data_IF_701941857020
#
_entry.id   IF_701941857020
#
_cell.length_a   1.000
_cell.length_b   1.000
_cell.length_c   1.000
_cell.angle_alpha   90.00
_cell.angle_beta   90.00
_cell.angle_gamma   90.00
#
_symmetry.space_group_name_H-M   'P 1'
#
loop_
_entity.id
_entity.type
_entity.pdbx_description
1 polymer ?
#
# COMPACT_ATOMS: atom_id res chain seq x y z
N UNK A 1 -1.05 93.98 6.27
CA UNK A 1 -0.89 92.78 6.53
C UNK A 1 -0.36 91.95 6.06
N UNK A 2 0.61 91.13 6.42
CA UNK A 2 1.86 90.48 6.17
C UNK A 2 1.51 89.08 5.08
N UNK A 3 1.93 88.71 4.03
CA UNK A 3 3.33 88.52 3.71
C UNK A 3 4.37 87.50 4.56
N UNK A 4 5.57 86.92 4.28
CA UNK A 4 5.52 86.57 2.90
C UNK A 4 6.24 84.90 2.54
N UNK A 5 7.13 84.59 1.35
CA UNK A 5 8.32 84.03 0.79
C UNK A 5 8.43 82.62 1.11
N UNK A 6 9.44 81.79 0.64
CA UNK A 6 10.34 81.71 -0.32
C UNK A 6 11.02 80.68 -1.09
N UNK A 7 11.10 80.47 -2.42
CA UNK A 7 12.68 79.68 -2.38
C UNK A 7 13.04 78.18 -2.49
N UNK A 8 13.01 77.36 -3.89
CA UNK A 8 14.36 77.06 -4.58
C UNK A 8 15.45 76.65 -4.30
N UNK A 9 15.69 75.32 -4.97
CA UNK A 9 17.03 75.30 -5.33
C UNK A 9 17.22 74.06 -6.00
N UNK A 10 18.51 74.14 -7.64
CA UNK A 10 18.16 73.47 -8.83
C UNK A 10 19.68 73.23 -9.00
N UNK A 11 20.40 71.56 -8.85
CA UNK A 11 21.25 71.48 -9.99
C UNK A 11 22.45 72.09 -9.47
N UNK A 12 23.65 71.79 -10.97
CA UNK A 12 23.78 71.26 -11.80
C UNK A 12 25.14 69.87 -11.69
N UNK A 13 25.70 69.46 -12.02
CA UNK A 13 26.18 69.50 -14.30
C UNK A 13 26.60 68.23 -14.76
N UNK A 14 26.65 67.52 -15.32
CA UNK A 14 26.83 67.48 -17.06
C UNK A 14 28.47 66.77 -17.59
N UNK A 15 28.62 65.85 -17.87
CA UNK A 15 29.28 65.29 -18.65
C UNK A 15 30.46 66.29 -19.99
N UNK A 16 31.76 65.73 -19.96
CA UNK A 16 32.08 66.27 -21.04
C UNK A 16 32.25 64.79 -22.40
N UNK A 17 32.46 65.34 -23.62
CA UNK A 17 32.42 64.94 -24.59
C UNK A 17 33.31 64.04 -25.33
N UNK A 18 32.35 62.82 -26.06
CA UNK A 18 33.09 62.05 -27.82
C UNK A 18 34.28 61.67 -27.52
N UNK A 19 35.06 61.23 -28.99
CA UNK A 19 34.40 59.77 -29.37
C UNK A 19 35.16 59.07 -29.81
N UNK A 20 35.75 57.39 -30.25
CA UNK A 20 35.96 56.50 -31.43
C UNK A 20 35.90 55.66 -30.69
N UNK A 21 35.04 54.81 -31.22
CA UNK A 21 34.74 53.15 -31.80
C UNK A 21 36.27 52.42 -31.72
N UNK A 22 36.25 50.47 -31.06
CA UNK A 22 35.54 49.96 -32.40
C UNK A 22 34.69 48.69 -32.11
N UNK A 23 33.91 48.11 -33.20
CA UNK A 23 34.04 46.73 -34.05
C UNK A 23 32.56 46.44 -33.68
N UNK A 24 31.71 46.18 -34.32
CA UNK A 24 30.82 46.01 -34.66
C UNK A 24 30.48 44.44 -34.02
N UNK A 25 28.79 45.01 -32.81
CA UNK A 25 28.35 43.77 -32.12
C UNK A 25 27.36 43.11 -33.57
N UNK A 26 27.66 41.55 -33.56
CA UNK A 26 26.70 40.77 -34.04
C UNK A 26 26.18 39.83 -32.71
N UNK A 27 25.05 39.73 -33.21
CA UNK A 27 23.58 39.61 -31.88
C UNK A 27 24.08 38.09 -31.26
N UNK A 28 23.79 37.84 -29.95
CA UNK A 28 23.96 36.79 -29.56
C UNK A 28 22.45 36.82 -28.56
N UNK A 29 22.23 35.96 -29.03
CA UNK A 29 20.28 35.27 -27.97
C UNK A 29 20.67 35.02 -26.70
N UNK A 30 19.57 35.64 -25.60
CA UNK A 30 19.69 35.35 -24.45
C UNK A 30 19.72 33.56 -24.06
N UNK A 31 20.46 32.92 -23.52
CA UNK A 31 20.47 31.86 -23.02
C UNK A 31 20.29 31.77 -21.63
N UNK A 32 19.53 31.75 -21.15
CA UNK A 32 19.45 31.60 -19.48
C UNK A 32 19.67 30.49 -18.97
N UNK A 33 20.84 30.55 -18.45
CA UNK A 33 21.28 28.80 -18.30
C UNK A 33 20.66 28.32 -17.01
N UNK A 34 20.34 27.36 -17.21
CA UNK A 34 19.73 26.06 -15.82
C UNK A 34 20.74 26.46 -14.60
N UNK A 35 20.03 26.76 -13.75
CA UNK A 35 20.50 26.28 -12.13
C UNK A 35 20.49 24.79 -11.91
N UNK A 36 21.64 24.18 -11.62
CA UNK A 36 22.29 22.74 -11.30
C UNK A 36 22.02 22.69 -9.45
N UNK A 37 21.12 21.79 -9.51
CA UNK A 37 21.30 21.65 -8.16
C UNK A 37 22.21 20.57 -7.72
N UNK A 38 23.03 20.72 -6.37
CA UNK A 38 23.65 20.47 -5.95
C UNK A 38 23.68 18.89 -4.86
N UNK A 39 24.42 18.21 -5.47
CA UNK A 39 23.77 16.69 -5.22
C UNK A 39 25.55 16.32 -4.25
N UNK A 40 25.42 16.85 -3.11
CA UNK A 40 26.40 16.74 -1.84
C UNK A 40 25.13 15.95 -0.88
N UNK A 41 24.97 14.62 -1.07
CA UNK A 41 24.12 13.91 0.15
C UNK A 41 25.87 13.67 0.63
N UNK A 42 26.45 14.02 1.21
CA UNK A 42 27.45 13.73 2.18
C UNK A 42 27.28 13.45 3.73
N UNK A 43 26.78 12.46 3.88
CA UNK A 43 25.74 11.86 5.10
C UNK A 43 26.99 10.50 5.50
N UNK A 44 28.03 11.57 6.34
CA UNK A 44 28.11 10.84 7.83
C UNK A 44 27.31 10.57 8.74
N UNK A 45 26.90 9.13 8.23
CA UNK A 45 26.77 8.66 9.81
C UNK A 45 27.14 7.08 9.98
N UNK A 46 27.25 7.12 11.20
CA UNK A 46 27.96 5.62 11.59
C UNK A 46 27.32 4.43 11.25
N UNK A 47 28.72 3.58 10.58
CA UNK A 47 28.61 2.77 10.61
C UNK A 47 27.94 1.01 11.41
N UNK A 48 26.72 0.87 11.37
CA UNK A 48 26.10 -0.22 11.88
C UNK A 48 26.72 -1.50 10.98
N UNK A 49 27.09 -2.48 12.07
CA UNK A 49 27.86 -3.59 11.47
C UNK A 49 26.57 -4.22 11.08
N UNK A 50 26.10 -4.64 9.68
CA UNK A 50 25.41 -5.56 9.78
C UNK A 50 25.25 -5.10 7.69
N UNK A 51 25.78 -6.32 7.10
CA UNK A 51 25.32 -6.28 5.47
C UNK A 51 24.08 -6.22 5.54
N UNK A 52 23.67 -5.12 4.80
CA UNK A 52 21.94 -5.49 3.72
C UNK A 52 22.80 -4.61 2.76
N UNK A 53 22.52 -5.37 1.68
CA UNK A 53 23.36 -4.73 0.30
C UNK A 53 21.77 -3.97 -0.30
N UNK A 54 21.45 -3.42 -0.17
CA UNK A 54 20.27 -2.34 -0.32
C UNK A 54 20.89 -1.26 -1.66
N UNK A 55 20.73 -1.39 -2.02
CA UNK A 55 20.58 -0.19 -3.96
C UNK A 55 19.86 0.62 -3.70
N UNK A 56 20.13 1.71 -4.39
CA UNK A 56 19.13 3.20 -4.66
C UNK A 56 18.07 2.58 -5.95
N UNK A 57 17.21 2.88 -5.45
CA UNK A 57 15.81 2.93 -6.46
C UNK A 57 15.82 3.42 -7.93
N UNK A 58 16.65 2.46 -8.78
CA UNK A 58 16.49 2.46 -10.57
C UNK A 58 15.24 2.71 -11.05
N UNK A 59 16.11 4.15 -11.94
CA UNK A 59 14.62 4.61 -12.25
C UNK A 59 13.87 3.41 -13.18
N UNK A 60 14.15 3.08 -14.11
CA UNK A 60 13.31 1.55 -14.22
C UNK A 60 12.32 1.25 -13.78
N UNK A 61 12.49 1.25 -12.23
CA UNK A 61 11.10 0.52 -11.18
C UNK A 61 10.21 1.83 -11.24
N UNK A 62 10.51 2.94 -11.33
CA UNK A 62 10.09 4.41 -11.25
C UNK A 62 8.73 4.63 -12.58
N UNK A 63 9.45 3.45 -13.63
CA UNK A 63 8.81 3.68 -14.85
C UNK A 63 7.71 3.02 -14.81
N UNK A 64 6.42 3.41 -14.45
CA UNK A 64 5.33 2.74 -13.86
C UNK A 64 4.69 2.47 -15.22
N UNK A 65 3.74 1.23 -15.26
CA UNK A 65 2.75 1.18 -16.40
C UNK A 65 1.60 1.92 -16.60
N UNK A 66 0.88 1.78 -17.47
CA UNK A 66 -0.44 2.41 -17.87
C UNK A 66 -1.48 2.01 -18.68
N UNK A 67 -2.37 1.06 -18.44
CA UNK A 67 -3.33 -0.23 -19.06
C UNK A 67 -4.87 0.40 -18.46
N UNK A 68 -5.63 0.35 -19.48
CA UNK A 68 -7.32 0.76 -19.23
C UNK A 68 -7.61 2.30 -18.11
N UNK A 69 -6.36 2.67 -18.25
CA UNK A 69 -6.14 4.31 -17.45
C UNK A 69 -6.07 4.51 -15.71
N UNK A 70 -5.69 2.97 -16.02
CA UNK A 70 -5.20 2.50 -14.60
C UNK A 70 -3.71 2.41 -14.46
N UNK A 71 -2.98 2.81 -13.43
CA UNK A 71 -1.00 2.91 -13.33
C UNK A 71 -0.88 1.57 -12.20
N UNK A 72 0.11 0.90 -12.86
CA UNK A 72 0.57 -0.46 -12.44
C UNK A 72 2.09 0.05 -11.87
N UNK A 73 2.17 -1.51 -11.10
CA UNK A 73 4.08 -1.46 -11.28
C UNK A 73 4.83 -1.39 -11.92
N UNK A 74 6.40 -1.04 -12.16
CA UNK A 74 6.84 -1.86 -13.01
C UNK A 74 8.19 -2.77 -12.60
N UNK A 75 8.16 -3.16 -11.68
CA UNK A 75 9.16 -4.14 -11.16
C UNK A 75 8.59 -5.77 -11.09
N UNK A 76 8.84 -6.52 -11.93
CA UNK A 76 8.23 -7.91 -12.44
C UNK A 76 7.21 -7.54 -13.08
N UNK A 77 7.38 -6.26 -14.01
CA UNK A 77 5.54 -6.47 -14.56
C UNK A 77 4.79 -7.81 -15.01
N UNK A 78 3.63 -7.48 -14.77
CA UNK A 78 2.67 -8.84 -14.66
C UNK A 78 2.55 -9.80 -13.49
N UNK A 79 3.51 -9.68 -12.24
CA UNK A 79 3.20 -10.22 -11.24
C UNK A 79 2.12 -9.59 -10.52
N UNK A 80 1.93 -8.44 -10.32
CA UNK A 80 0.59 -7.97 -9.61
C UNK A 80 -0.40 -8.05 -10.16
N UNK A 81 -1.40 -7.86 -9.86
CA UNK A 81 -2.80 -8.05 -10.52
C UNK A 81 -3.81 -6.95 -10.11
N UNK A 82 -3.66 -6.03 -9.57
CA UNK A 82 -4.12 -5.28 -8.94
C UNK A 82 -3.44 -3.69 -9.23
N UNK A 83 -3.88 -2.33 -9.34
CA UNK A 83 -3.08 -0.71 -9.95
C UNK A 83 -2.50 -0.36 -8.41
N UNK A 84 -1.98 0.72 -9.04
CA UNK A 84 -1.41 1.48 -7.57
C UNK A 84 -1.58 2.89 -8.17
N UNK A 85 -2.73 3.03 -8.59
CA UNK A 85 -2.99 4.63 -8.88
C UNK A 85 -3.57 5.07 -7.58
N UNK A 86 -3.55 6.52 -7.43
CA UNK A 86 -4.14 7.71 -6.37
C UNK A 86 -5.53 6.60 -6.37
N UNK A 87 -6.37 6.29 -6.79
CA UNK A 87 -7.60 6.42 -6.48
C UNK A 87 -7.95 4.44 -5.93
N UNK A 88 -6.83 3.76 -6.22
CA UNK A 88 -6.75 2.67 -5.73
C UNK A 88 -6.00 2.62 -4.25
N UNK A 89 -4.73 3.51 -4.29
CA UNK A 89 -4.35 3.66 -2.80
C UNK A 89 -5.53 4.48 -1.51
N UNK A 90 -6.24 5.28 -2.63
CA UNK A 90 -7.96 5.47 -1.37
C UNK A 90 -8.48 4.23 -0.83
N UNK A 91 -8.67 3.53 -2.12
CA UNK A 91 -8.99 2.26 -1.55
C UNK A 91 -8.71 0.83 -0.21
N UNK A 92 -7.08 1.45 -0.43
CA UNK A 92 -6.25 0.46 0.44
C UNK A 92 -6.41 1.63 1.88
N UNK A 93 -6.30 2.56 1.92
CA UNK A 93 -6.50 3.74 2.81
C UNK A 93 -7.80 3.16 3.67
N UNK A 94 -8.88 3.42 3.03
CA UNK A 94 -10.42 2.80 3.29
C UNK A 94 -10.02 1.27 3.75
N UNK A 95 -9.31 -0.05 3.34
CA UNK A 95 -9.17 -1.09 3.87
C UNK A 95 -8.36 -1.20 5.48
N UNK A 96 -7.61 -0.20 5.35
CA UNK A 96 -6.87 0.05 6.56
C UNK A 96 -7.92 0.73 7.72
N UNK A 97 -8.48 1.15 7.31
CA UNK A 97 -9.97 2.15 8.14
C UNK A 97 -10.79 0.84 8.52
N UNK A 98 -11.03 -0.09 7.73
CA UNK A 98 -12.05 -1.12 8.09
C UNK A 98 -11.45 -1.95 9.02
N UNK A 99 -10.16 -2.47 9.14
CA UNK A 99 -9.35 -3.06 10.02
C UNK A 99 -9.53 -2.19 11.32
N UNK A 100 -8.93 -0.87 11.12
CA UNK A 100 -8.95 -0.25 12.60
C UNK A 100 -10.14 -0.43 13.27
N UNK A 101 -11.27 -0.28 12.61
CA UNK A 101 -12.62 -0.60 13.34
C UNK A 101 -12.94 -1.92 13.97
N UNK A 102 -12.64 -2.46 12.82
CA UNK A 102 -12.97 -4.14 13.64
C UNK A 102 -11.96 -4.65 14.92
N UNK A 103 -10.52 -3.83 15.01
CA UNK A 103 -9.96 -3.93 15.41
C UNK A 103 -10.16 -2.86 17.21
N UNK A 104 -11.20 -2.13 16.91
CA UNK A 104 -11.60 -1.28 18.28
C UNK A 104 -9.87 -0.34 18.28
N UNK A 105 -9.83 0.49 16.97
CA UNK A 105 -8.97 0.89 16.30
C UNK A 105 -7.46 0.78 17.19
N UNK A 106 -6.94 -0.16 17.73
CA UNK A 106 -6.30 -0.80 17.07
C UNK A 106 -5.35 -1.31 16.38
N UNK A 107 -3.61 -1.45 15.90
CA UNK A 107 -2.99 -1.81 15.04
C UNK A 107 -3.04 -3.24 14.43
N UNK A 108 -2.70 -3.99 15.72
CA UNK A 108 -2.40 -5.69 15.45
C UNK A 108 -2.74 -6.49 16.97
N UNK A 109 -3.36 -7.16 17.07
CA UNK A 109 -4.01 -8.12 18.12
C UNK A 109 -2.76 -9.45 18.96
N UNK A 110 -1.94 -9.25 18.24
CA UNK A 110 -0.30 -10.25 18.64
C UNK A 110 0.35 -9.23 19.76
N UNK A 111 0.70 -10.33 21.02
CA UNK A 111 0.81 -10.13 22.16
C UNK A 111 2.79 -9.61 22.28
N UNK A 112 3.01 -8.80 21.70
CA UNK A 112 4.20 -8.35 21.45
C UNK A 112 5.30 -7.32 22.49
N UNK A 113 4.50 -7.49 23.14
CA UNK A 113 4.93 -6.31 24.66
C UNK A 113 5.05 -4.94 24.26
N UNK A 114 5.29 -3.83 25.14
CA UNK A 114 5.30 -2.33 25.12
C UNK A 114 6.84 -2.25 24.37
N UNK A 115 7.35 -2.95 23.92
CA UNK A 115 8.97 -2.56 23.69
C UNK A 115 9.61 -3.52 22.31
N UNK A 116 8.61 -3.49 21.23
CA UNK A 116 9.62 -3.71 19.97
C UNK A 116 10.77 -3.63 19.47
N UNK A 117 11.36 -4.33 18.86
CA UNK A 117 13.05 -3.39 18.67
C UNK A 117 12.91 -3.27 16.46
N UNK A 118 12.60 -4.79 16.01
CA UNK A 118 12.86 -4.85 14.82
C UNK A 118 11.23 -5.28 14.49
N UNK A 119 10.57 -4.61 13.52
CA UNK A 119 9.22 -4.83 12.59
C UNK A 119 9.31 -5.12 11.28
N UNK A 120 8.38 -6.54 10.70
CA UNK A 120 8.63 -5.78 9.37
C UNK A 120 7.35 -5.82 8.82
N UNK A 121 6.64 -4.75 8.03
CA UNK A 121 5.58 -4.98 7.09
C UNK A 121 5.34 -5.79 6.12
N UNK A 122 5.25 -6.80 5.77
CA UNK A 122 4.87 -7.47 4.16
C UNK A 122 3.77 -7.21 3.01
N UNK A 123 3.70 -6.59 1.97
CA UNK A 123 3.28 -6.00 1.11
C UNK A 123 2.97 -4.74 2.00
N UNK A 124 3.58 -3.72 2.55
CA UNK A 124 2.90 -2.93 2.88
C UNK A 124 2.19 -1.96 2.09
N UNK A 125 1.86 -1.49 1.08
CA UNK A 125 0.92 -0.97 0.06
C UNK A 125 1.41 0.52 0.13
N UNK A 126 0.53 1.26 0.55
CA UNK A 126 0.52 2.70 0.88
C UNK A 126 1.85 2.93 2.09
N UNK A 127 2.02 1.78 3.17
CA UNK A 127 2.94 2.40 4.32
C UNK A 127 1.73 2.77 5.44
N UNK A 128 0.91 3.08 5.29
CA UNK A 128 0.07 3.35 6.52
C UNK A 128 -0.04 2.34 8.07
N UNK A 129 -0.02 1.20 7.86
CA UNK A 129 0.03 0.60 9.06
C UNK A 129 1.53 0.66 9.23
N UNK A 130 2.71 0.75 8.66
CA UNK A 130 3.85 0.87 8.80
C UNK A 130 4.68 2.19 9.74
N UNK A 131 3.80 3.30 9.36
CA UNK A 131 4.18 4.28 9.71
C UNK A 131 3.39 4.77 11.34
N UNK A 132 1.89 4.48 11.18
CA UNK A 132 1.19 4.55 12.05
C UNK A 132 1.75 3.67 13.55
N UNK A 133 2.45 2.17 13.06
CA UNK A 133 3.05 1.65 13.91
C UNK A 133 4.37 2.15 14.38
N UNK A 134 4.97 2.74 13.72
CA UNK A 134 6.21 3.32 13.76
C UNK A 134 5.83 4.64 14.79
N UNK A 135 4.98 5.18 14.87
CA UNK A 135 4.37 6.53 15.58
C UNK A 135 3.96 6.23 17.02
N UNK A 136 3.18 4.68 17.05
CA UNK A 136 3.09 4.27 18.03
C UNK A 136 4.11 3.66 19.20
N UNK A 137 5.26 3.50 18.16
CA UNK A 137 6.38 2.58 19.50
C UNK A 137 7.50 2.85 18.82
N UNK A 138 7.85 4.54 19.27
CA UNK A 138 9.13 5.07 18.80
C UNK A 138 10.54 4.08 19.29
N UNK A 139 10.66 3.35 20.12
CA UNK A 139 11.73 2.66 20.05
C UNK A 139 11.74 1.09 19.06
N UNK A 140 10.95 1.15 18.33
CA UNK A 140 10.57 0.28 17.03
C UNK A 140 11.55 0.54 15.75
N UNK A 141 12.24 -0.26 15.14
CA UNK A 141 13.16 -0.16 13.76
C UNK A 141 12.07 -0.76 12.82
N UNK A 142 11.03 -0.46 12.03
CA UNK A 142 10.09 -0.23 11.61
C UNK A 142 10.50 -0.20 9.81
N UNK A 143 10.33 -1.55 9.12
CA UNK A 143 10.75 -1.90 7.58
C UNK A 143 9.18 -2.12 7.22
N UNK A 144 8.69 -1.32 6.44
CA UNK A 144 8.02 -2.05 5.37
C UNK A 144 8.29 -2.39 3.98
N UNK A 145 7.68 -3.46 3.53
CA UNK A 145 8.27 -4.11 2.15
C UNK A 145 7.03 -4.26 0.62
N UNK A 146 7.35 -3.54 -0.19
CA UNK A 146 6.15 -3.85 -1.26
C UNK A 146 6.83 -3.60 -2.84
N UNK A 147 6.09 -4.53 -3.56
CA UNK A 147 6.43 -4.54 -5.06
C UNK A 147 6.40 -2.91 -5.39
N UNK A 148 5.46 -1.91 -4.98
CA UNK A 148 5.32 -0.29 -5.39
C UNK A 148 6.12 0.48 -4.99
N UNK A 149 7.18 1.55 -5.39
CA UNK A 149 7.81 2.47 -4.77
C UNK A 149 6.28 3.32 -4.56
N UNK A 150 5.33 3.65 -3.89
CA UNK A 150 3.78 4.59 -3.69
C UNK A 150 3.52 5.04 -2.09
N UNK A 151 5.01 4.80 -1.10
CA UNK A 151 4.90 5.54 0.14
C UNK A 151 5.48 6.64 0.41
N UNK A 152 4.44 7.13 1.16
CA UNK A 152 4.88 8.92 1.42
C UNK A 152 6.56 8.90 1.73
N UNK A 153 7.27 10.08 1.48
CA UNK A 153 9.01 10.61 1.77
C UNK A 153 8.62 10.99 2.73
N UNK A 154 7.80 11.49 3.63
CA UNK A 154 7.99 11.28 5.04
C UNK A 154 7.15 10.88 5.96
N UNK A 155 7.81 10.28 6.54
CA UNK A 155 7.50 9.61 7.72
C UNK A 155 8.88 9.69 8.52
N UNK A 156 7.80 8.63 10.40
CA UNK A 156 8.61 9.00 11.31
C UNK A 156 10.13 8.37 10.74
N UNK A 157 11.47 8.96 11.54
CA UNK A 157 12.57 7.99 11.20
C UNK A 157 13.20 7.45 11.61
N UNK A 158 12.49 6.24 12.39
CA UNK A 158 12.34 4.82 12.65
C UNK A 158 11.59 4.21 11.88
N UNK A 159 10.55 4.70 10.93
CA UNK A 159 10.50 3.73 9.36
C UNK A 159 10.94 3.67 8.47
N UNK A 160 11.32 3.08 7.54
CA UNK A 160 11.27 2.90 6.32
C UNK A 160 11.19 1.71 5.49
N UNK A 161 11.29 2.19 4.20
CA UNK A 161 10.77 1.22 3.20
C UNK A 161 11.68 0.66 1.60
N UNK A 162 11.49 -0.61 1.74
CA UNK A 162 12.20 -1.08 0.44
C UNK A 162 11.57 -1.96 -0.69
N UNK A 163 12.03 -1.87 -1.69
CA UNK A 163 11.45 -2.46 -3.05
C UNK A 163 11.62 -3.73 -3.64
N UNK A 164 10.94 -4.71 -2.87
CA UNK A 164 10.82 -5.91 -2.76
C UNK A 164 9.80 -7.04 -3.01
N UNK A 165 10.28 -8.32 -4.35
CA UNK A 165 9.39 -8.69 -3.86
C UNK A 165 9.37 -10.76 -2.79
N UNK A 166 8.55 -9.98 -1.56
CA UNK A 166 8.31 -10.56 -0.87
C UNK A 166 8.30 -12.53 -1.07
N UNK A 167 7.95 -12.42 -2.76
CA UNK A 167 7.79 -14.21 -2.40
C UNK A 167 9.55 -15.09 -2.97
N UNK A 168 10.47 -14.28 -3.25
CA UNK A 168 11.66 -14.15 -3.53
C UNK A 168 12.24 -14.63 -2.27
N UNK A 169 13.61 -14.89 -1.93
CA UNK A 169 14.46 -15.54 -1.15
C UNK A 169 14.87 -14.23 0.25
N UNK A 170 14.50 -14.26 1.45
CA UNK A 170 14.38 -13.20 1.96
C UNK A 170 16.28 -13.01 2.46
N UNK A 171 16.94 -12.00 2.36
CA UNK A 171 18.15 -11.67 2.52
C UNK A 171 18.52 -11.33 4.23
N UNK A 172 17.39 -11.27 4.98
CA UNK A 172 17.64 -10.71 6.30
C UNK A 172 18.43 -12.16 6.82
N UNK A 173 19.27 -11.52 8.06
CA UNK A 173 19.45 -12.45 9.28
C UNK A 173 18.52 -13.59 9.37
N UNK A 174 18.62 -14.79 10.21
CA UNK A 174 17.96 -15.25 10.84
C UNK A 174 17.20 -14.86 12.04
N UNK A 175 16.55 -15.44 12.79
CA UNK A 175 16.24 -14.80 14.02
C UNK A 175 16.43 -13.16 13.93
N UNK A 176 15.63 -11.97 13.39
CA UNK A 176 16.16 -11.39 12.93
C UNK A 176 14.65 -10.12 13.95
N UNK A 177 14.06 -10.07 13.13
CA UNK A 177 12.24 -9.67 13.62
C UNK A 177 11.84 -10.09 14.74
N UNK A 178 11.42 -9.33 15.74
CA UNK A 178 10.71 -9.16 17.27
C UNK A 178 8.97 -9.43 16.70
N UNK A 179 8.42 -8.39 15.68
CA UNK A 179 7.36 -8.92 14.94
C UNK A 179 7.24 -8.75 13.40
N UNK A 180 6.61 -9.54 12.90
CA UNK A 180 6.54 -9.78 11.21
C UNK A 180 4.95 -9.44 11.11
N UNK A 181 4.23 -8.25 10.07
CA UNK A 181 2.62 -7.90 9.95
C UNK A 181 2.67 -8.09 8.43
N UNK A 182 1.78 -9.04 8.26
CA UNK A 182 1.39 -8.88 6.81
C UNK A 182 -0.34 -9.15 6.99
N UNK A 183 -0.78 -8.03 5.87
CA UNK A 183 -2.43 -8.28 5.90
C UNK A 183 -2.67 -7.51 4.55
N UNK A 184 -4.15 -8.15 3.67
CA UNK A 184 -4.54 -8.04 2.64
C UNK A 184 -3.64 -8.39 1.80
N UNK A 185 -2.81 -9.34 1.95
CA UNK A 185 -1.86 -10.06 0.51
C UNK A 185 -2.62 -11.10 0.12
N UNK A 186 -4.07 -11.75 -0.26
CA UNK A 186 -4.76 -12.36 -0.90
C UNK A 186 -4.31 -12.07 -2.48
N UNK A 187 -4.25 -13.10 -2.84
CA UNK A 187 -3.88 -13.05 -4.51
C UNK A 187 -2.45 -12.57 -4.75
N UNK A 188 -1.31 -12.20 -3.72
CA UNK A 188 -0.25 -12.08 -3.79
C UNK A 188 0.79 -13.21 -4.02
N UNK A 189 0.11 -14.16 -2.36
CA UNK A 189 1.20 -14.98 -2.47
C UNK A 189 0.92 -16.50 -3.29
N UNK A 190 1.59 -17.00 -3.66
CA UNK A 190 1.55 -18.72 -4.57
C UNK A 190 1.55 -19.65 -3.35
N UNK A 191 2.52 -19.42 -2.41
CA UNK A 191 2.00 -20.80 -1.57
C UNK A 191 2.28 -20.04 0.39
N UNK A 192 1.11 -20.14 0.59
CA UNK A 192 1.32 -19.21 2.08
C UNK A 192 1.97 -20.32 3.23
N UNK A 193 2.22 -21.56 3.07
CA UNK A 193 2.99 -22.33 3.83
C UNK A 193 4.45 -21.86 3.98
N UNK A 194 5.20 -21.72 2.42
CA UNK A 194 6.02 -21.12 2.36
C UNK A 194 6.42 -19.75 3.00
N UNK A 195 5.52 -19.02 2.09
CA UNK A 195 5.90 -17.52 3.54
C UNK A 195 5.52 -17.40 4.74
N UNK A 196 5.12 -18.58 5.16
CA UNK A 196 5.04 -18.39 6.96
C UNK A 196 6.42 -19.33 7.27
N UNK A 197 6.92 -20.10 6.20
CA UNK A 197 8.30 -21.24 6.38
C UNK A 197 9.71 -19.65 6.79
N UNK A 198 9.22 -19.05 5.72
CA UNK A 198 10.50 -17.66 5.46
C UNK A 198 10.09 -16.97 7.15
N UNK A 199 9.10 -16.47 6.87
CA UNK A 199 8.58 -15.88 8.27
C UNK A 199 8.98 -16.29 9.53
N UNK A 200 8.88 -17.39 9.73
CA UNK A 200 9.43 -18.71 10.81
C UNK A 200 11.58 -18.16 10.96
N UNK A 201 11.67 -18.45 9.84
CA UNK A 201 13.46 -18.47 10.08
C UNK A 201 13.32 -16.94 10.82
N UNK A 202 13.15 -16.37 10.26
CA UNK A 202 13.06 -14.47 10.16
C UNK A 202 13.16 -13.88 11.88
N UNK A 203 12.03 -14.32 11.95
CA UNK A 203 11.28 -14.04 13.33
C UNK A 203 12.11 -14.68 14.46
N UNK A 204 12.16 -14.00 15.91
CA UNK A 204 13.16 -14.13 16.51
C UNK A 204 12.56 -15.25 17.42
N UNK A 205 12.74 -16.01 18.18
CA UNK A 205 12.64 -16.75 19.22
C UNK A 205 11.78 -16.00 20.29
N UNK A 206 10.82 -16.17 20.65
CA UNK A 206 9.80 -15.50 21.20
C UNK A 206 9.15 -14.23 20.25
N UNK A 207 9.38 -14.47 18.92
CA UNK A 207 8.66 -13.08 18.58
C UNK A 207 7.20 -13.77 17.74
N UNK A 208 6.88 -12.87 17.07
CA UNK A 208 5.26 -13.05 16.92
C UNK A 208 5.22 -13.04 15.07
N UNK A 209 4.61 -13.53 14.52
CA UNK A 209 4.03 -12.87 13.21
C UNK A 209 1.96 -12.62 13.63
N UNK A 210 2.06 -11.74 12.85
CA UNK A 210 0.67 -11.76 12.68
C UNK A 210 0.05 -11.79 10.87
N UNK A 211 -0.70 -12.25 10.69
CA UNK A 211 -1.53 -12.21 9.03
C UNK A 211 -2.81 -11.96 8.99
N UNK A 212 -3.39 -10.72 8.68
CA UNK A 212 -4.93 -10.39 8.64
C UNK A 212 -5.23 -10.59 7.11
N UNK A 213 -6.49 -11.20 7.07
CA UNK A 213 -6.63 -11.32 5.68
C UNK A 213 -8.53 -11.30 5.38
N UNK A 214 -8.78 -10.44 4.92
CA UNK A 214 -10.70 -10.31 4.30
C UNK A 214 -10.39 -11.37 3.19
N UNK A 215 -10.80 -12.36 3.28
CA UNK A 215 -10.40 -13.21 2.05
C UNK A 215 -12.17 -13.13 1.25
N UNK A 216 -11.51 -13.01 -0.20
CA UNK A 216 -12.69 -13.08 -1.31
C UNK A 216 -14.08 -14.03 -1.17
N UNK A 217 -13.50 -15.19 -0.52
CA UNK A 217 -14.68 -15.58 0.06
C UNK A 217 -16.44 -14.68 0.59
N UNK A 218 -17.26 -14.44 -0.74
CA UNK A 218 -18.49 -13.99 -0.04
C UNK A 218 -19.44 -14.93 0.03
N UNK A 219 -20.30 -14.91 1.19
CA UNK A 219 -20.52 -15.91 2.07
C UNK A 219 -22.13 -14.89 2.61
N UNK A 220 -23.22 -15.83 2.42
CA UNK A 220 -24.62 -15.51 2.65
C UNK A 220 -25.48 -16.04 3.82
N UNK A 221 -26.54 -15.69 4.74
CA UNK A 221 -26.98 -16.24 5.56
C UNK A 221 -27.88 -16.76 5.18
N UNK A 222 -28.66 -16.42 4.27
CA UNK A 222 -30.00 -16.95 4.04
C UNK A 222 -30.58 -17.19 2.67
N UNK A 223 -29.12 -18.04 2.06
CA UNK A 223 -29.32 -18.77 1.10
C UNK A 223 -29.36 -17.54 -0.60
N UNK A 224 -29.40 -16.76 -0.44
CA UNK A 224 -30.04 -15.25 -1.61
C UNK A 224 -28.43 -15.35 -1.97
N UNK A 225 -27.20 -15.67 -1.74
CA UNK A 225 -26.29 -15.56 -2.88
C UNK A 225 -26.63 -16.83 -3.88
N UNK A 226 -27.17 -16.22 -5.25
CA UNK A 226 -27.43 -17.66 -6.25
C UNK A 226 -26.08 -17.32 -7.17
N UNK A 227 -26.38 -18.47 -8.03
CA UNK A 227 -25.13 -18.08 -9.00
C UNK A 227 -25.10 -17.05 -10.16
N UNK A 228 -26.33 -16.17 -10.23
CA UNK A 228 -26.17 -15.23 -11.20
C UNK A 228 -26.10 -13.98 -10.09
N UNK A 229 -26.35 -14.28 -9.29
CA UNK A 229 -25.47 -13.27 -8.33
C UNK A 229 -24.75 -12.02 -8.81
N UNK A 230 -24.69 -10.42 -8.54
CA UNK A 230 -23.41 -10.13 -9.57
C UNK A 230 -22.03 -10.80 -8.54
N UNK A 231 -22.23 -10.91 -6.98
CA UNK A 231 -21.06 -11.05 -5.77
C UNK A 231 -20.70 -12.21 -6.84
N UNK A 232 -21.39 -12.96 -6.98
CA UNK A 232 -20.83 -14.53 -6.67
C UNK A 232 -20.17 -14.73 -8.53
N UNK A 233 -20.60 -13.97 -9.62
CA UNK A 233 -19.84 -13.95 -10.31
C UNK A 233 -18.50 -13.21 -10.42
N UNK A 234 -18.82 -12.17 -9.27
CA UNK A 234 -17.44 -11.70 -9.21
C UNK A 234 -16.02 -12.19 -8.55
N UNK A 235 -16.47 -13.13 -7.33
CA UNK A 235 -15.95 -14.45 -7.02
C UNK A 235 -15.26 -15.36 -7.87
N UNK A 236 -16.00 -15.79 -8.84
CA UNK A 236 -15.93 -16.32 -10.25
C UNK A 236 -14.81 -15.53 -10.94
N UNK A 237 -14.56 -14.32 -11.17
CA UNK A 237 -13.61 -13.78 -11.61
C UNK A 237 -12.01 -14.32 -10.96
N UNK A 238 -12.04 -14.11 -9.79
CA UNK A 238 -10.90 -14.01 -8.75
C UNK A 238 -10.37 -15.72 -8.48
N UNK A 239 -11.32 -17.02 -8.82
CA UNK A 239 -11.10 -18.27 -9.05
C UNK A 239 -10.13 -18.36 -10.08
N UNK A 240 -11.14 -17.47 -11.56
CA UNK A 240 -10.11 -17.57 -12.54
C UNK A 240 -8.91 -17.57 -12.69
N UNK A 241 -8.46 -16.15 -12.17
CA UNK A 241 -7.30 -15.50 -11.59
C UNK A 241 -6.21 -16.04 -11.24
N UNK A 242 -6.53 -16.52 -9.87
CA UNK A 242 -6.40 -17.52 -8.96
C UNK A 242 -5.43 -18.72 -9.96
N UNK A 243 -6.28 -19.31 -10.91
CA UNK A 243 -6.32 -20.59 -11.57
C UNK A 243 -5.07 -19.92 -12.70
N UNK A 244 -4.65 -18.91 -13.27
CA UNK A 244 -4.07 -18.45 -14.15
C UNK A 244 -2.60 -18.47 -13.22
N UNK A 245 -2.91 -17.34 -12.54
CA UNK A 245 -1.45 -17.07 -11.75
C UNK A 245 -0.89 -17.88 -10.74
N UNK A 246 -1.42 -18.97 -10.62
CA UNK A 246 -1.12 -19.57 -9.27
C UNK A 246 -1.01 -18.72 -7.57
N UNK A 247 -1.76 -17.87 -7.84
CA UNK A 247 -1.68 -17.00 -6.33
C UNK A 247 -3.46 -16.66 -5.89
N UNK A 248 -3.15 -17.28 -4.44
CA UNK A 248 -4.31 -17.79 -3.98
C UNK A 248 -5.34 -16.97 -3.40
N UNK A 249 -6.50 -16.69 -3.69
CA UNK A 249 -7.41 -15.56 -3.01
C UNK A 249 -8.59 -16.52 -1.78
N UNK A 250 -8.28 -17.73 -1.63
CA UNK A 250 -8.83 -18.48 -0.95
C UNK A 250 -8.06 -19.82 0.01
N UNK A 251 -7.55 -19.07 0.62
CA UNK A 251 -6.78 -20.42 1.24
C UNK A 251 -7.03 -19.93 3.26
N UNK A 252 -8.54 -19.69 3.16
CA UNK A 252 -8.60 -19.44 4.81
C UNK A 252 -9.01 -20.78 5.26
N UNK A 253 -9.14 -21.90 4.80
CA UNK A 253 -9.30 -22.65 5.66
C UNK A 253 -8.32 -23.54 5.80
N UNK A 254 -6.35 -23.67 4.87
CA UNK A 254 -5.42 -24.13 5.15
C UNK A 254 -4.84 -23.09 6.14
N UNK A 255 -5.02 -21.85 6.57
CA UNK A 255 -3.81 -20.75 7.18
C UNK A 255 -3.66 -21.54 8.20
N UNK A 256 -4.08 -21.96 9.37
CA UNK A 256 -3.79 -22.27 10.68
C UNK A 256 -2.71 -23.77 10.23
N UNK A 257 -3.33 -24.63 9.65
CA UNK A 257 -2.23 -26.07 9.42
C UNK A 257 -0.93 -25.13 8.67
N UNK A 258 -1.35 -24.03 7.55
CA UNK A 258 0.45 -23.58 6.36
C UNK A 258 1.01 -22.81 8.01
N UNK A 259 0.19 -22.10 8.95
CA UNK A 259 0.99 -21.55 9.96
C UNK A 259 1.73 -22.36 11.05
N UNK A 260 1.15 -23.69 10.94
CA UNK A 260 1.87 -25.01 12.23
C UNK A 260 2.37 -25.80 11.60
N UNK A 261 2.53 -25.86 9.96
CA UNK A 261 3.84 -26.53 9.03
C UNK A 261 4.91 -25.75 8.87
N UNK A 262 4.45 -24.69 9.07
CA UNK A 262 5.89 -23.82 8.83
C UNK A 262 6.66 -23.77 10.44
N UNK A 263 6.14 -24.37 11.46
CA UNK A 263 7.21 -24.28 12.36
C UNK A 263 6.37 -23.66 13.89
N UNK A 264 5.50 -22.64 13.67
CA UNK A 264 5.18 -21.39 14.50
C UNK A 264 4.25 -22.68 15.79
N UNK A 265 4.60 -21.68 17.12
CA UNK A 265 3.60 -22.12 18.19
C UNK A 265 2.38 -22.00 18.63
N UNK A 266 1.85 -21.63 19.68
CA UNK A 266 0.73 -20.54 20.09
C UNK A 266 -0.23 -19.97 19.20
N UNK A 267 -0.44 -20.91 18.02
CA UNK A 267 -1.25 -20.32 16.83
C UNK A 267 -2.96 -20.34 17.06
N UNK A 268 -3.47 -18.96 17.57
CA UNK A 268 -4.35 -18.14 17.94
C UNK A 268 -4.71 -17.36 16.96
N UNK A 269 -6.03 -17.25 16.90
CA UNK A 269 -7.16 -16.43 16.07
C UNK A 269 -8.54 -16.88 16.07
N UNK A 270 -9.22 -15.31 15.45
CA UNK A 270 -10.55 -15.71 15.06
C UNK A 270 -10.76 -15.75 13.88
N UNK A 271 -11.96 -16.01 13.32
CA UNK A 271 -12.59 -15.98 11.58
C UNK A 271 -13.36 -15.46 12.10
N UNK A 272 -13.75 -14.03 11.68
CA UNK A 272 -15.36 -13.42 11.99
C UNK A 272 -15.75 -13.21 10.81
N UNK A 273 -17.51 -12.69 10.65
CA UNK A 273 -18.25 -12.62 9.36
C UNK A 273 -18.02 -11.07 9.35
N UNK A 274 -17.57 -10.38 8.12
CA UNK A 274 -17.57 -8.63 8.35
C UNK A 274 -18.49 -8.61 7.44
N UNK A 275 -19.57 -7.85 7.55
CA UNK A 275 -21.05 -7.28 6.58
C UNK A 275 -20.57 -6.22 5.26
N UNK A 276 -21.22 -6.83 4.34
CA UNK A 276 -21.37 -5.44 3.24
C UNK A 276 -22.39 -4.95 3.55
N UNK A 277 -22.63 -4.14 3.73
CA UNK A 277 -23.98 -2.84 3.90
C UNK A 277 -24.04 -2.39 4.99
N UNK A 278 -25.77 -2.03 5.17
CA UNK A 278 -25.89 -1.11 6.62
C UNK A 278 -27.16 -2.17 7.04
N UNK A 279 -27.33 -3.81 6.66
CA UNK A 279 -28.43 -4.31 7.13
C UNK A 279 -28.40 -4.76 8.17
N UNK A 280 -27.23 -5.27 9.34
CA UNK A 280 -27.42 -5.83 10.49
C UNK A 280 -28.03 -4.99 11.72
N UNK A 281 -28.95 -5.07 12.57
CA UNK A 281 -29.07 -4.76 13.27
C UNK A 281 -28.35 -3.73 14.79
N UNK A 282 -26.93 -5.13 14.56
CA UNK A 282 -26.49 -4.11 15.40
C UNK A 282 -25.63 -2.90 15.36
N UNK A 283 -25.22 -2.40 16.07
CA UNK A 283 -24.87 -1.11 15.44
C UNK A 283 -23.68 -1.19 14.90
N UNK A 284 -22.20 -1.70 15.86
CA UNK A 284 -20.87 -2.31 15.12
C UNK A 284 -20.84 -2.65 14.31
N UNK A 285 -21.51 -3.56 13.94
CA UNK A 285 -21.30 -4.85 12.83
C UNK A 285 -21.89 -3.74 11.38
N UNK A 286 -23.16 -2.69 11.70
CA UNK A 286 -23.92 -1.91 10.68
C UNK A 286 -22.44 -0.69 10.68
N UNK A 287 -21.90 -0.89 11.44
CA UNK A 287 -20.24 0.10 10.88
C UNK A 287 -19.26 -0.36 10.34
N UNK A 288 -19.24 -1.25 10.68
CA UNK A 288 -18.34 -2.34 9.72
C UNK A 288 -18.67 -2.47 8.36
N UNK A 289 -20.09 -2.84 8.17
CA UNK A 289 -20.75 -3.19 6.63
C UNK A 289 -20.77 -1.99 5.82
N UNK A 290 -20.86 -0.99 6.76
CA UNK A 290 -20.81 0.46 5.83
C UNK A 290 -19.37 0.71 5.82
N UNK A 291 -18.12 0.79 6.26
CA UNK A 291 -17.15 0.83 5.25
C UNK A 291 -16.29 -0.11 4.54
N UNK A 292 -16.68 -1.30 4.85
CA UNK A 292 -16.51 -2.34 3.92
C UNK A 292 -17.01 -2.10 2.77
N UNK A 293 -18.49 -1.81 2.82
CA UNK A 293 -19.11 -1.66 1.53
C UNK A 293 -18.65 -0.32 0.78
N UNK A 294 -18.03 0.85 1.59
CA UNK A 294 -17.61 1.77 0.87
C UNK A 294 -16.12 1.22 0.21
N UNK A 295 -14.88 0.54 0.99
CA UNK A 295 -13.76 -0.28 0.57
C UNK A 295 -14.30 -0.73 -0.62
N UNK A 296 -14.74 -1.63 -0.50
CA UNK A 296 -15.48 -2.60 -1.69
C UNK A 296 -16.04 -1.13 -3.30
N UNK A 297 -16.34 -0.57 -2.92
CA UNK A 297 -16.79 0.16 -3.78
C UNK A 297 -15.86 1.22 -4.60
N UNK A 298 -15.33 1.42 -3.28
CA UNK A 298 -13.77 2.10 -4.42
C UNK A 298 -13.11 1.48 -4.74
N UNK A 299 -12.17 0.47 -4.78
CA UNK A 299 -11.54 -0.80 -5.38
C UNK A 299 -12.07 -1.16 -6.26
N UNK A 300 -13.43 -1.65 -6.52
CA UNK A 300 -14.11 -2.78 -7.05
C UNK A 300 -13.26 -3.08 -8.56
N UNK A 301 -13.60 -1.48 -9.56
CA UNK A 301 -12.70 -1.37 -10.62
C UNK A 301 -11.21 -1.77 -10.59
N UNK A 302 -10.66 -1.67 -9.62
CA UNK A 302 -9.14 -1.44 -9.83
C UNK A 302 -8.85 -2.92 -9.38
N UNK A 303 -9.28 -3.63 -9.01
CA UNK A 303 -9.43 -5.42 -8.42
C UNK A 303 -10.06 -5.88 -9.60
N UNK A 304 -10.86 -5.13 -10.65
CA UNK A 304 -11.68 -6.43 -11.53
C UNK A 304 -10.65 -6.16 -12.73
N UNK A 305 -10.46 -4.70 -13.15
CA UNK A 305 -10.23 -4.58 -14.79
C UNK A 305 -8.83 -5.21 -15.22
N UNK A 306 -7.75 -5.42 -14.55
CA UNK A 306 -6.74 -6.09 -15.37
C UNK A 306 -7.46 -7.45 -15.62
N UNK A 307 -7.59 -7.63 -14.11
CA UNK A 307 -8.21 -9.54 -14.68
C UNK A 307 -8.94 -10.02 -15.63
N UNK A 308 -10.04 -8.86 -15.50
CA UNK A 308 -11.29 -9.36 -16.57
C UNK A 308 -10.57 -9.32 -18.33
N UNK A 309 -9.88 -8.25 -18.18
CA UNK A 309 -8.79 -7.36 -19.66
C UNK A 309 -7.96 -7.88 -19.86
N UNK A 310 -6.81 -8.09 -19.35
CA UNK A 310 -5.47 -8.46 -19.86
C UNK A 310 -5.62 -10.03 -19.34
N UNK A 311 -6.15 -10.32 -18.79
CA UNK A 311 -5.62 -11.80 -17.92
C UNK A 311 -7.04 -12.88 -18.32
N UNK A 312 -8.06 -12.31 -18.59
CA UNK A 312 -9.30 -13.18 -18.94
C UNK A 312 -9.80 -12.94 -20.79
N UNK A 313 -8.97 -11.72 -21.26
CA UNK A 313 -9.67 -11.21 -22.62
C UNK A 313 -11.41 -10.66 -22.20
N UNK A 314 -12.23 -10.05 -21.71
CA UNK A 314 -12.99 -9.99 -21.43
C UNK A 314 -13.18 -8.60 -21.56
N UNK A 315 -13.71 -8.21 -22.44
CA UNK A 315 -13.75 -6.72 -23.10
C UNK A 315 -14.86 -5.86 -22.18
N UNK A 316 -15.76 -5.48 -22.81
CA UNK A 316 -17.17 -5.00 -22.53
C UNK A 316 -18.47 -5.38 -21.39
N UNK A 317 -18.16 -7.02 -20.93
CA UNK A 317 -19.22 -7.31 -20.39
C UNK A 317 -18.68 -7.06 -18.81
N UNK A 318 -17.17 -7.24 -18.42
CA UNK A 318 -16.15 -7.09 -17.33
C UNK A 318 -16.55 -5.52 -16.77
N UNK A 319 -16.85 -4.34 -17.54
CA UNK A 319 -17.31 -3.25 -17.14
C UNK A 319 -18.78 -2.73 -16.70
N UNK A 320 -19.31 -3.89 -17.38
CA UNK A 320 -20.96 -4.18 -17.08
C UNK A 320 -21.27 -5.03 -15.39
N UNK A 321 -19.93 -6.30 -16.11
CA UNK A 321 -19.97 -6.74 -14.26
C UNK A 321 -19.83 -5.87 -13.06
N UNK A 322 -18.31 -4.98 -12.81
CA UNK A 322 -18.39 -4.21 -11.97
C UNK A 322 -19.32 -3.06 -12.20
N UNK A 323 -19.83 -2.54 -12.97
CA UNK A 323 -20.82 -1.36 -12.67
C UNK A 323 -22.33 -1.94 -11.93
N UNK A 324 -22.72 -3.30 -12.54
CA UNK A 324 -24.03 -4.24 -12.09
C UNK A 324 -23.99 -4.48 -10.64
N UNK A 325 -22.13 -4.97 -10.20
CA UNK A 325 -22.25 -4.92 -8.85
C UNK A 325 -22.05 -3.49 -7.92
N UNK A 326 -21.64 -2.74 -8.69
CA UNK A 326 -21.63 -1.16 -7.82
C UNK A 326 -23.13 -0.85 -7.88
N UNK A 327 -23.84 -0.93 -8.96
CA UNK A 327 -24.96 0.26 -9.09
C UNK A 327 -26.73 -0.79 -8.63
N UNK A 328 -26.46 -2.12 -9.55
CA UNK A 328 -27.97 -2.79 -9.15
C UNK A 328 -28.44 -3.40 -7.53
N UNK A 329 -27.94 -2.94 -6.81
CA UNK A 329 -27.49 -3.61 -5.17
C UNK A 329 -27.15 -5.23 -5.16
N UNK A 330 -25.75 -5.30 -6.21
CA UNK A 330 -24.67 -6.53 -6.11
C UNK A 330 -24.13 -6.61 -5.01
N UNK A 331 -23.98 -5.49 -3.97
CA UNK A 331 -23.46 -5.35 -2.80
C UNK A 331 -24.58 -5.11 -1.70
N UNK A 332 -25.96 -4.53 -2.22
CA UNK A 332 -27.17 -4.51 -1.53
C UNK A 332 -27.88 -5.72 -0.79
N UNK A 333 -27.17 -6.40 -1.16
CA UNK A 333 -28.06 -7.74 -1.24
C UNK A 333 -28.11 -8.12 0.50
N UNK A 334 -29.81 -8.19 0.98
CA UNK A 334 -29.39 -8.44 3.04
C UNK A 334 -28.95 -9.51 2.76
N UNK A 335 -27.69 -9.37 4.21
CA UNK A 335 -26.92 -10.52 4.59
C UNK A 335 -25.46 -11.55 4.18
N UNK A 336 -25.39 -9.88 3.31
CA UNK A 336 -23.88 -10.60 2.31
C UNK A 336 -22.68 -10.31 3.43
N UNK A 337 -21.73 -11.24 3.16
CA UNK A 337 -20.31 -10.72 4.31
C UNK A 337 -19.46 -11.28 3.58
N UNK A 338 -17.95 -10.83 3.90
CA UNK A 338 -16.80 -11.57 3.70
C UNK A 338 -16.46 -12.06 4.98
N UNK A 339 -15.68 -13.17 5.13
CA UNK A 339 -14.72 -14.05 5.64
C UNK A 339 -13.50 -13.12 6.29
N UNK A 340 -12.90 -12.38 7.39
CA UNK A 340 -11.96 -12.03 7.72
C UNK A 340 -11.33 -13.48 8.77
N UNK A 341 -10.20 -13.27 8.13
CA UNK A 341 -9.37 -14.51 9.38
C UNK A 341 -8.05 -13.82 9.92
N UNK A 342 -7.68 -14.13 10.97
CA UNK A 342 -6.68 -13.20 12.45
C UNK A 342 -5.85 -13.74 13.38
N UNK A 343 -4.68 -14.79 12.32
CA UNK A 343 -4.09 -15.59 13.14
C UNK A 343 -2.88 -14.76 13.34
N UNK A 344 -2.47 -14.67 14.76
CA UNK A 344 -1.19 -14.53 15.19
C UNK A 344 -0.56 -16.09 15.47
N UNK A 345 0.87 -16.25 15.21
CA UNK A 345 1.34 -17.08 16.13
C UNK A 345 2.99 -16.43 16.46
N UNK A 346 3.40 -17.33 17.13
CA UNK A 346 4.74 -17.61 17.61
C UNK A 346 5.83 -18.25 17.51
N UNK A 347 7.22 -17.70 17.26
CA UNK A 347 8.47 -18.46 16.92
C UNK A 347 8.68 -19.31 18.46
N UNK A 348 8.66 -20.78 19.26
CA UNK A 348 8.79 -21.28 20.66
C UNK A 348 10.75 -20.87 21.03
#
# INVERSE_FOLDING_TARGET
MSSPKSQKSRSPTKSPPGPQSPAALGQVAEEQAAIEVDDDSDSSYSKSTGITDTESLRSSIMAFKWENGRRYHAYQDGSYWAPNDDRQQEAEDLMHEVYRIILGNSLYEAPIGDNPQKVLDIGCGTGIWAIEFADEHPSADVLGVDLSPIQPNFVPPNCRFEVDDITNEWTYPDDTFDFIHARSMIGCIPDWTELYRKAFKHTKPGGWVESVELWGNSKCDDDTLKPESPLYKWVEVFKKIESLTGKSFFWDDKMQQSISDAGFTNVSGRRIKVPIGTWPKDKILKQWGAWNRHFLLQGLEGFSIRGLTEMLGVSWSAYRMVRQFANDGGISGNTRMLSCSWPTCAKS
#
